data_IF_067906839577
#
_entry.id   IF_067906839577
#
_cell.length_a   1.000
_cell.length_b   1.000
_cell.length_c   1.000
_cell.angle_alpha   90.00
_cell.angle_beta   90.00
_cell.angle_gamma   90.00
#
_symmetry.space_group_name_H-M   'P 1'
#
loop_
_entity.id
_entity.type
_entity.pdbx_description
1 polymer ?
#
# COMPACT_ATOMS: atom_id res chain seq x y z
N UNK A 1 -10.73 -6.83 22.60
CA UNK A 1 -11.05 -7.42 21.30
C UNK A 1 -10.90 -5.71 20.54
N UNK A 2 -9.66 -5.24 20.37
CA UNK A 2 -9.32 -3.78 19.71
C UNK A 2 -9.46 -3.58 18.61
N UNK A 3 -10.33 -2.78 18.12
CA UNK A 3 -9.89 -2.86 16.55
C UNK A 3 -9.23 -1.96 16.05
N UNK A 4 -8.45 -3.03 15.47
CA UNK A 4 -7.66 -2.71 14.75
C UNK A 4 -8.00 -1.38 13.63
N UNK A 5 -7.94 -0.25 13.56
CA UNK A 5 -8.66 0.33 13.18
C UNK A 5 -7.16 0.55 11.57
N UNK A 6 -8.13 -0.31 10.51
CA UNK A 6 -7.76 -0.06 8.77
C UNK A 6 -7.18 1.37 8.84
N UNK A 7 -6.63 2.38 9.23
CA UNK A 7 -6.68 3.47 8.82
C UNK A 7 -5.57 3.22 7.47
N UNK A 8 -6.36 3.63 6.54
CA UNK A 8 -5.53 3.74 4.77
C UNK A 8 -4.85 5.05 5.37
N UNK A 9 -3.70 4.75 5.21
CA UNK A 9 -2.35 6.10 5.79
C UNK A 9 -2.99 7.65 4.66
N UNK A 10 -3.74 8.32 5.55
CA UNK A 10 -4.44 9.38 5.16
C UNK A 10 -3.28 10.10 4.30
N UNK A 11 -2.24 10.75 5.17
CA UNK A 11 -1.16 11.18 4.33
C UNK A 11 -0.71 10.96 3.07
N UNK A 12 -0.24 9.69 2.72
CA UNK A 12 0.33 9.38 0.98
C UNK A 12 -0.98 9.27 0.40
N UNK A 13 -2.30 9.30 0.70
CA UNK A 13 -3.71 9.99 0.03
C UNK A 13 -4.20 11.78 -0.20
N UNK A 14 -2.90 12.27 0.87
CA UNK A 14 -2.95 13.64 0.86
C UNK A 14 -2.62 13.79 -0.64
N UNK A 15 -1.17 13.77 -1.18
CA UNK A 15 -0.75 13.61 -1.96
C UNK A 15 -1.17 13.39 -3.50
N UNK A 16 -2.36 12.39 -3.19
CA UNK A 16 -2.95 11.62 -4.42
C UNK A 16 -4.27 12.42 -4.13
N UNK A 17 -4.36 14.08 -4.72
CA UNK A 17 -5.84 15.14 -4.64
C UNK A 17 -7.22 13.89 -5.39
N UNK A 18 -7.57 12.85 -4.69
CA UNK A 18 -8.33 11.86 -5.24
C UNK A 18 -10.02 12.47 -5.51
N UNK A 19 -10.71 12.43 -6.55
CA UNK A 19 -11.54 12.97 -6.75
C UNK A 19 -12.74 11.78 -5.71
N UNK A 20 -13.43 11.90 -5.05
CA UNK A 20 -14.34 11.24 -3.96
C UNK A 20 -15.02 10.43 -5.09
N UNK A 21 -14.91 9.02 -5.04
CA UNK A 21 -15.14 8.24 -6.47
C UNK A 21 -14.53 7.30 -7.09
N UNK A 22 -13.32 7.87 -7.17
CA UNK A 22 -12.78 7.82 -7.83
C UNK A 22 -11.53 6.01 -7.50
N UNK A 23 -11.90 5.20 -8.69
CA UNK A 23 -11.76 3.54 -8.50
C UNK A 23 -9.99 3.82 -7.72
N UNK A 24 -9.46 2.90 -7.03
CA UNK A 24 -7.92 2.52 -6.40
C UNK A 24 -7.03 2.48 -7.61
N UNK A 25 -6.12 3.38 -7.48
CA UNK A 25 -4.86 3.48 -8.06
C UNK A 25 -4.07 1.78 -8.33
N UNK A 26 -3.74 1.54 -9.57
CA UNK A 26 -3.27 0.24 -10.02
C UNK A 26 -2.07 0.54 -10.43
N UNK A 27 -1.11 -0.35 -9.94
CA UNK A 27 -0.06 -0.90 -10.70
C UNK A 27 0.53 -0.92 -11.84
N UNK A 28 1.24 -0.23 -12.96
CA UNK A 28 1.45 -0.40 -14.49
C UNK A 28 2.20 -1.86 -14.46
N UNK A 29 1.89 -3.01 -15.17
CA UNK A 29 2.53 -3.89 -15.72
C UNK A 29 3.81 -3.54 -16.65
N UNK A 30 5.25 -3.86 -16.29
CA UNK A 30 6.02 -4.18 -17.22
C UNK A 30 6.75 -4.72 -17.26
N UNK A 31 5.76 -6.12 -18.29
CA UNK A 31 6.44 -7.50 -18.65
C UNK A 31 6.53 -8.37 -17.78
N UNK A 32 5.91 -9.66 -17.51
CA UNK A 32 6.31 -10.38 -16.40
C UNK A 32 5.77 -9.83 -15.18
N UNK A 33 5.79 -8.27 -14.44
CA UNK A 33 5.50 -7.98 -13.19
C UNK A 33 3.99 -8.03 -12.79
N UNK A 34 3.37 -8.34 -13.63
CA UNK A 34 1.83 -8.95 -12.72
C UNK A 34 1.47 -9.86 -11.23
N UNK A 35 2.13 -10.68 -11.59
CA UNK A 35 2.62 -11.46 -10.34
C UNK A 35 2.65 -10.85 -9.39
N UNK A 36 3.85 -9.98 -9.24
CA UNK A 36 4.39 -8.57 -8.48
C UNK A 36 3.89 -7.85 -7.94
N UNK A 37 2.98 -6.84 -8.76
CA UNK A 37 2.45 -6.25 -8.59
C UNK A 37 0.87 -6.57 -8.05
N UNK A 38 0.49 -8.02 -8.43
CA UNK A 38 -1.08 -8.09 -7.42
C UNK A 38 -0.45 -8.23 -5.71
N UNK A 39 0.67 -9.22 -5.60
CA UNK A 39 1.74 -9.34 -4.51
C UNK A 39 1.32 -7.79 -3.58
N UNK A 40 2.27 -7.31 -4.37
CA UNK A 40 2.64 -5.95 -3.84
C UNK A 40 1.16 -5.03 -3.14
N UNK A 41 0.14 -5.30 -4.16
CA UNK A 41 -1.31 -4.53 -3.84
C UNK A 41 -1.93 -5.31 -2.49
N UNK A 42 -1.52 -6.37 -2.45
CA UNK A 42 -2.03 -7.46 -1.68
C UNK A 42 -1.58 -6.89 -0.01
N UNK A 43 -0.24 -6.65 -0.18
CA UNK A 43 0.87 -6.54 1.39
C UNK A 43 0.67 -5.25 1.60
N UNK A 44 0.19 -4.02 0.74
CA UNK A 44 0.35 -2.65 1.00
C UNK A 44 -1.53 -2.56 1.84
N UNK A 45 -2.18 -3.43 1.66
CA UNK A 45 -3.67 -3.29 2.26
C UNK A 45 -2.99 -4.47 3.95
N UNK A 46 -1.94 -4.12 4.46
CA UNK A 46 -1.72 -4.78 5.67
C UNK A 46 -1.24 -3.71 6.39
N UNK A 47 -1.33 -2.69 7.40
CA UNK A 47 -0.82 -1.46 7.45
C UNK A 47 0.48 -1.89 8.47
N UNK A 48 0.56 -2.51 9.13
CA UNK A 48 2.00 -3.04 10.21
C UNK A 48 3.10 -3.26 8.86
N UNK A 49 2.66 -3.73 8.35
CA UNK A 49 3.86 -4.60 6.73
C UNK A 49 4.16 -3.47 6.00
N UNK A 50 2.79 -3.30 5.37
CA UNK A 50 3.62 -1.92 4.78
C UNK A 50 4.07 -0.38 5.55
N UNK A 51 3.83 -0.32 7.03
CA UNK A 51 5.24 0.44 7.50
C UNK A 51 6.43 0.05 7.87
N UNK A 52 6.35 -1.09 8.44
CA UNK A 52 7.54 -2.38 8.25
C UNK A 52 8.42 -1.77 7.02
N UNK A 53 7.85 -2.24 5.73
CA UNK A 53 8.30 -1.94 4.84
C UNK A 53 8.91 -0.77 4.38
N UNK A 54 8.00 0.78 4.15
CA UNK A 54 8.18 2.11 4.27
C UNK A 54 9.65 2.64 5.03
N UNK A 55 9.57 1.72 6.73
CA UNK A 55 10.65 2.39 7.51
C UNK A 55 11.76 1.50 6.81
N UNK A 56 11.93 0.62 5.74
CA UNK A 56 13.45 0.03 5.28
C UNK A 56 13.83 -0.73 6.51
N UNK A 57 13.05 -1.53 7.20
CA UNK A 57 13.44 -2.13 8.45
C UNK A 57 14.00 -3.67 8.09
N UNK A 58 13.43 -3.67 7.24
CA UNK A 58 13.54 -5.51 5.90
C UNK A 58 15.26 -5.15 5.62
N UNK A 59 15.94 -4.12 5.66
CA UNK A 59 16.71 -3.90 5.12
C UNK A 59 18.16 -3.71 5.80
N UNK A 60 17.56 -3.53 7.49
CA UNK A 60 18.46 -3.28 8.78
C UNK A 60 19.02 -4.54 8.73
N UNK A 61 20.04 -4.90 8.91
CA UNK A 61 20.71 -5.66 9.06
C UNK A 61 22.01 -5.35 10.40
#
# INVERSE_FOLDING_TARGET
MGMLQMTWQPSLLKSLKRKHGAPPLGLRNLGNTCYLNSVLQCLTYTPPLANFCLRFLHSSN
#
